data_IF_990841675118
#
_entry.id   IF_990841675118
#
_cell.length_a   1.000
_cell.length_b   1.000
_cell.length_c   1.000
_cell.angle_alpha   90.00
_cell.angle_beta   90.00
_cell.angle_gamma   90.00
#
_symmetry.space_group_name_H-M   'P 1'
#
loop_
_entity.id
_entity.type
_entity.pdbx_description
1 polymer ?
#
# COMPACT_ATOMS: atom_id res chain seq x y z
N UNK A 1 -9.65 -1.30 2.99
CA UNK A 1 -7.93 -1.65 2.20
C UNK A 1 -8.26 -1.73 0.67
N UNK A 2 -7.25 -1.47 -0.32
CA UNK A 2 -7.20 -1.46 -1.99
C UNK A 2 -6.65 -2.59 -2.36
N UNK A 3 -6.38 -3.53 -1.73
CA UNK A 3 -6.52 -4.83 -2.48
C UNK A 3 -5.19 -4.17 -4.08
N UNK A 4 -4.22 -3.75 -3.72
CA UNK A 4 -3.37 -3.06 -5.21
C UNK A 4 -2.52 -4.64 -4.81
N UNK A 5 -2.05 -4.56 -6.11
CA UNK A 5 -0.38 -5.43 -6.49
C UNK A 5 0.65 -4.67 -5.88
N UNK A 6 1.58 -5.50 -5.95
CA UNK A 6 2.64 -5.07 -4.65
C UNK A 6 3.29 -3.44 -5.64
N UNK A 7 3.74 -3.97 -6.74
CA UNK A 7 3.85 -3.22 -7.83
C UNK A 7 3.42 -1.89 -8.38
N UNK A 8 1.77 -1.84 -8.02
CA UNK A 8 0.87 -1.10 -8.26
C UNK A 8 1.14 0.17 -6.72
N UNK A 9 1.21 -0.72 -5.62
CA UNK A 9 1.34 0.01 -4.55
C UNK A 9 3.11 0.70 -4.13
N UNK A 10 4.13 -0.13 -4.86
CA UNK A 10 5.62 0.10 -5.37
C UNK A 10 5.44 2.02 -5.84
N UNK A 11 4.80 2.38 -6.74
CA UNK A 11 4.58 2.71 -7.98
C UNK A 11 3.59 4.46 -7.58
N UNK A 12 3.18 4.43 -6.52
CA UNK A 12 2.15 5.44 -6.33
C UNK A 12 3.28 6.81 -6.30
N UNK A 13 3.18 7.67 -6.71
CA UNK A 13 3.49 9.17 -6.38
C UNK A 13 2.59 9.73 -5.46
N UNK A 14 3.28 10.99 -4.95
CA UNK A 14 2.57 11.98 -4.20
C UNK A 14 1.33 12.93 -4.80
N UNK A 15 1.43 12.68 -6.57
CA UNK A 15 0.59 13.59 -6.69
C UNK A 15 -0.32 12.19 -7.30
N UNK A 16 -0.67 11.31 -7.35
CA UNK A 16 -1.38 10.37 -7.33
C UNK A 16 -2.42 9.82 -6.40
N UNK A 17 -2.18 11.04 -5.01
CA UNK A 17 -2.95 10.89 -3.90
C UNK A 17 -3.56 12.51 -4.26
N UNK A 18 -5.17 11.79 -3.57
CA UNK A 18 -5.97 12.89 -3.18
C UNK A 18 -5.60 13.54 -1.67
N UNK A 19 -5.61 15.21 -2.11
CA UNK A 19 -5.19 16.34 -1.01
C UNK A 19 -5.40 15.98 0.18
N UNK A 20 -6.95 15.39 0.70
CA UNK A 20 -7.56 15.43 1.64
C UNK A 20 -7.53 13.57 2.08
N UNK A 21 -6.70 13.03 0.96
CA UNK A 21 -5.98 11.76 1.31
C UNK A 21 -7.68 10.73 1.29
N UNK A 22 -8.66 10.99 0.57
CA UNK A 22 -9.68 10.36 0.32
C UNK A 22 -9.77 9.14 -0.66
N UNK A 23 -8.53 8.99 -1.92
CA UNK A 23 -8.98 8.36 -2.73
C UNK A 23 -7.27 8.28 -3.24
N UNK A 24 -6.99 7.17 -3.74
CA UNK A 24 -5.64 7.52 -4.32
C UNK A 24 -5.92 6.44 -6.33
N UNK A 25 -5.17 7.81 -7.58
CA UNK A 25 -5.32 6.90 -8.48
C UNK A 25 -3.94 5.97 -8.67
N UNK A 26 -4.25 4.72 -9.54
CA UNK A 26 -3.73 3.78 -9.43
C UNK A 26 -3.55 3.13 -10.77
N UNK A 27 -2.62 2.97 -11.41
CA UNK A 27 -1.75 2.97 -13.15
C UNK A 27 -1.96 1.17 -12.88
N UNK A 28 -2.91 0.59 -13.39
CA UNK A 28 -2.48 -0.95 -13.83
C UNK A 28 -1.91 -1.44 -15.14
N UNK A 29 -2.14 -2.63 -15.50
CA UNK A 29 -1.76 -3.16 -16.57
C UNK A 29 -2.30 -2.50 -17.77
N UNK A 30 -1.71 -2.24 -19.38
CA UNK A 30 -2.00 -1.63 -19.95
C UNK A 30 -2.21 -0.43 -20.37
N UNK A 31 -1.32 0.23 -18.89
CA UNK A 31 -1.70 2.21 -18.56
C UNK A 31 -3.12 2.50 -18.30
N UNK A 32 -3.76 1.50 -18.01
CA UNK A 32 -5.35 1.43 -17.40
C UNK A 32 -5.31 1.91 -15.90
N UNK A 33 -5.54 3.63 -15.40
CA UNK A 33 -6.21 3.71 -14.12
C UNK A 33 -7.11 3.61 -13.37
N UNK A 34 -7.09 3.44 -12.66
CA UNK A 34 -8.50 3.04 -11.41
C UNK A 34 -8.48 4.56 -10.19
N UNK A 35 -9.08 4.26 -9.98
CA UNK A 35 -9.40 5.09 -8.82
C UNK A 35 -9.74 4.07 -7.45
N UNK A 36 -8.88 4.14 -6.54
CA UNK A 36 -9.07 3.40 -5.19
C UNK A 36 -9.60 4.40 -3.91
N UNK A 37 -10.38 4.16 -3.46
CA UNK A 37 -10.69 4.69 -2.03
C UNK A 37 -10.12 4.53 -1.00
N UNK A 38 -9.64 5.36 -0.41
CA UNK A 38 -8.78 5.35 1.14
C UNK A 38 -9.73 5.20 2.21
N UNK A 39 -9.91 4.15 2.98
CA UNK A 39 -10.62 4.04 4.49
C UNK A 39 -10.02 5.11 5.81
N UNK A 40 -10.78 5.64 6.49
CA UNK A 40 -10.20 6.26 7.64
C UNK A 40 -8.89 5.77 8.08
N UNK A 41 -8.60 4.23 8.35
CA UNK A 41 -7.51 3.45 8.85
C UNK A 41 -6.07 4.22 8.40
N UNK A 42 -6.29 3.48 6.98
CA UNK A 42 -5.20 3.76 5.68
C UNK A 42 -4.96 5.69 5.74
N UNK A 43 -6.31 6.13 5.78
CA UNK A 43 -5.59 7.90 5.99
C UNK A 43 -4.80 8.30 6.93
N UNK A 44 -5.66 7.59 8.22
CA UNK A 44 -4.78 8.27 9.64
C UNK A 44 -2.93 7.84 9.56
N UNK A 45 -2.35 6.05 8.88
CA UNK A 45 -1.74 6.00 9.07
C UNK A 45 -0.46 6.61 7.72
N UNK A 46 -1.65 7.02 6.44
CA UNK A 46 -0.84 7.81 5.54
C UNK A 46 -0.52 9.18 5.82
N UNK A 47 -1.15 10.08 6.87
CA UNK A 47 -0.69 11.08 7.26
C UNK A 47 0.39 11.47 8.07
N UNK A 48 0.22 9.88 9.11
CA UNK A 48 1.60 10.04 10.17
C UNK A 48 2.77 9.62 9.30
N UNK A 49 2.45 9.00 8.51
CA UNK A 49 3.71 8.21 7.35
C UNK A 49 4.11 9.99 6.76
N UNK A 50 3.27 10.52 5.74
CA UNK A 50 3.94 11.84 5.19
C UNK A 50 4.48 12.75 6.36
N UNK A 51 3.99 13.13 7.52
CA UNK A 51 4.98 13.84 8.68
C UNK A 51 6.35 13.45 8.22
N UNK A 52 6.74 12.19 8.31
CA UNK A 52 8.12 11.75 8.76
C UNK A 52 8.78 10.94 7.79
N UNK A 53 8.23 11.18 6.27
CA UNK A 53 8.95 10.58 5.01
C UNK A 53 9.83 11.73 4.62
N UNK A 54 11.16 11.21 4.62
CA UNK A 54 12.09 12.00 3.94
C UNK A 54 12.03 12.94 2.74
N UNK A 55 12.05 14.07 2.48
CA UNK A 55 12.10 14.93 1.53
C UNK A 55 12.62 14.70 0.26
N UNK A 56 11.99 15.35 -0.98
CA UNK A 56 12.56 15.33 -2.20
C UNK A 56 11.84 13.80 -2.96
N UNK A 57 11.81 13.87 -4.26
CA UNK A 57 11.15 12.65 -4.60
C UNK A 57 9.86 13.23 -5.19
N UNK A 58 9.31 12.10 -6.08
CA UNK A 58 7.50 12.11 -5.89
C UNK A 58 6.82 10.76 -5.59
N UNK A 59 8.17 9.58 -5.54
CA UNK A 59 7.58 8.70 -4.70
C UNK A 59 6.64 8.36 -3.63
N UNK A 60 5.63 7.71 -3.23
CA UNK A 60 5.03 7.83 -2.17
C UNK A 60 5.98 7.39 -0.63
N UNK A 61 6.62 5.91 -1.36
CA UNK A 61 7.40 5.17 -0.43
C UNK A 61 8.77 4.91 -0.56
N UNK A 62 9.24 5.57 0.53
CA UNK A 62 10.86 5.78 1.11
C UNK A 62 11.04 5.18 2.27
N UNK A 63 12.68 4.77 2.26
CA UNK A 63 13.55 4.18 3.27
C UNK A 63 13.78 5.69 3.86
N UNK A 64 14.29 5.10 5.44
CA UNK A 64 14.43 5.86 6.16
C UNK A 64 16.15 6.84 5.82
N UNK A 65 16.35 6.82 5.13
CA UNK A 65 17.93 7.22 4.60
C UNK A 65 16.92 7.90 3.13
N UNK A 66 15.98 7.77 2.94
CA UNK A 66 15.56 8.72 1.58
C UNK A 66 15.69 8.27 -0.04
N UNK A 67 15.99 6.61 -0.03
CA UNK A 67 15.92 6.14 -1.24
C UNK A 67 14.48 5.69 -1.24
N UNK A 68 14.55 5.64 -2.84
CA UNK A 68 12.90 4.65 -3.02
C UNK A 68 12.74 3.24 -2.70
N UNK A 69 11.64 2.89 -1.88
CA UNK A 69 11.35 1.68 -1.60
C UNK A 69 11.12 1.22 -2.76
N UNK A 70 12.09 -0.50 -3.11
CA UNK A 70 11.60 -1.06 -4.23
C UNK A 70 10.37 -2.05 -4.35
N UNK A 71 9.91 -2.92 -5.36
CA UNK A 71 8.94 -4.13 -4.68
C UNK A 71 9.34 -4.75 -3.68
N UNK A 72 11.02 -5.47 -3.77
CA UNK A 72 11.22 -6.62 -3.40
C UNK A 72 11.60 -5.55 -2.00
N UNK A 73 11.92 -4.58 -1.85
CA UNK A 73 11.99 -4.11 -0.05
C UNK A 73 10.79 -4.29 0.59
N UNK A 74 9.12 -3.85 0.22
CA UNK A 74 8.03 -3.85 0.72
C UNK A 74 8.16 -4.99 0.91
N UNK A 75 8.32 -6.01 -0.20
CA UNK A 75 7.43 -7.59 0.18
C UNK A 75 8.78 -8.04 1.31
N UNK A 76 10.25 -7.26 1.53
CA UNK A 76 10.83 -7.98 2.68
C UNK A 76 10.43 -7.18 3.99
N UNK A 77 9.76 -6.02 4.12
CA UNK A 77 9.32 -5.12 5.15
C UNK A 77 7.78 -5.77 5.60
N UNK A 78 6.80 -6.62 4.54
CA UNK A 78 5.64 -7.01 4.89
C UNK A 78 5.96 -8.71 5.40
N UNK A 79 6.93 -9.12 5.36
CA UNK A 79 7.46 -10.23 6.24
C UNK A 79 7.93 -10.39 6.96
N UNK A 80 8.75 -9.31 7.11
CA UNK A 80 9.05 -8.80 8.91
C UNK A 80 8.10 -8.40 10.13
N UNK A 81 7.24 -7.85 9.29
CA UNK A 81 6.18 -7.33 9.98
C UNK A 81 5.08 -8.16 10.50
N UNK A 82 4.91 -9.38 9.41
CA UNK A 82 4.11 -10.54 9.43
C UNK A 82 4.78 -11.83 10.74
N UNK A 83 6.15 -11.62 10.90
CA UNK A 83 7.29 -12.79 11.81
C UNK A 83 6.80 -11.87 13.52
N UNK A 84 6.87 -10.46 13.32
CA UNK A 84 6.97 -9.63 14.25
C UNK A 84 5.58 -9.42 15.11
N UNK A 85 4.40 -10.09 14.46
CA UNK A 85 3.49 -10.27 14.51
C UNK A 85 2.96 -11.56 15.17
N UNK A 86 3.85 -12.60 15.29
CA UNK A 86 3.36 -14.24 15.11
C UNK A 86 2.76 -14.89 14.36
N UNK A 87 2.57 -14.06 13.16
CA UNK A 87 1.58 -15.19 12.21
C UNK A 87 2.88 -16.32 11.63
N UNK A 88 2.33 -17.45 11.87
CA UNK A 88 2.60 -18.29 11.63
C UNK A 88 2.07 -19.23 10.61
N UNK A 89 3.05 -19.21 9.51
CA UNK A 89 2.32 -20.36 8.14
C UNK A 89 3.18 -19.31 7.05
N UNK A 90 3.12 -19.95 6.06
CA UNK A 90 4.14 -19.48 4.71
C UNK A 90 3.03 -18.51 4.40
N UNK A 91 3.73 -17.33 3.80
CA UNK A 91 2.84 -15.91 3.41
C UNK A 91 3.94 -14.30 3.02
N UNK A 92 3.29 -13.76 1.65
CA UNK A 92 3.89 -12.95 1.48
C UNK A 92 2.81 -11.67 1.01
N UNK A 93 2.84 -10.39 0.40
CA UNK A 93 1.85 -9.36 -0.12
C UNK A 93 0.78 -10.63 -1.37
N UNK A 94 1.36 -11.54 -1.72
CA UNK A 94 0.01 -12.67 -2.57
C UNK A 94 -0.95 -12.74 -1.53
N UNK A 95 -1.00 -13.41 -0.12
CA UNK A 95 -2.01 -14.34 0.74
C UNK A 95 -2.38 -12.88 1.62
N UNK A 96 -1.69 -11.59 1.56
CA UNK A 96 -2.97 -10.50 2.03
C UNK A 96 -3.48 -10.35 0.86
N UNK A 97 -3.03 -9.98 0.12
CA UNK A 97 -4.44 -9.36 -0.93
C UNK A 97 -5.14 -10.56 -1.36
N UNK A 98 -5.16 -11.78 -1.04
CA UNK A 98 -6.10 -12.71 -1.10
C UNK A 98 -6.96 -12.56 -0.51
N UNK A 99 -6.05 -12.95 0.89
CA UNK A 99 -6.87 -12.50 2.34
C UNK A 99 -7.86 -11.48 2.38
N UNK A 100 -7.79 -9.94 1.98
CA UNK A 100 -8.31 -8.49 1.68
C UNK A 100 -9.11 -8.75 0.40
N UNK A 101 -9.42 -10.03 -0.60
CA UNK A 101 -10.40 -9.94 -1.92
C UNK A 101 -11.27 -11.04 -1.31
N UNK A 102 -10.73 -12.19 -0.34
CA UNK A 102 -11.81 -13.15 -0.10
C UNK A 102 -13.10 -12.14 1.45
N UNK A 103 -12.17 -10.97 2.46
CA UNK A 103 -12.59 -10.73 3.16
C UNK A 103 -13.78 -9.46 2.66
N UNK A 104 -13.22 -8.96 1.20
CA UNK A 104 -14.16 -7.90 0.94
C UNK A 104 -15.81 -8.08 0.15
N UNK A 105 -15.21 -9.72 -0.49
CA UNK A 105 -16.26 -10.43 -1.27
C UNK A 105 -17.38 -10.43 -0.01
N UNK A 106 -17.06 -10.95 1.01
CA UNK A 106 -18.03 -10.98 2.40
C UNK A 106 -18.64 -10.20 2.73
N UNK A 107 -17.95 -8.63 2.88
CA UNK A 107 -18.15 -7.44 3.64
C UNK A 107 -18.92 -6.45 2.95
N UNK A 108 -19.67 -7.20 1.38
CA UNK A 108 -20.51 -6.87 0.29
C UNK A 108 -21.60 -7.56 0.06
N UNK A 109 -21.15 -8.71 0.53
CA UNK A 109 -22.59 -9.86 0.98
C UNK A 109 -23.57 -9.67 1.82
N UNK A 110 -23.63 -8.14 2.47
CA UNK A 110 -24.32 -7.98 3.73
C UNK A 110 -24.91 -6.56 3.48
#
# INVERSE_FOLDING_TARGET
ATGLRLHELSSICLSDLDPRLQQVQVRGKGDRFRIVPINGEVRRALRQYLEVRPDGGEELWKTEDGSVMTPFSIRIMVVRLKERAGIRGGGGPHRFRHYFATRFLEAESV
#
